data_IF_371377400493
#
_entry.id   IF_371377400493
#
_cell.length_a   1.000
_cell.length_b   1.000
_cell.length_c   1.000
_cell.angle_alpha   90.00
_cell.angle_beta   90.00
_cell.angle_gamma   90.00
#
_symmetry.space_group_name_H-M   'P 1'
#
loop_
_entity.id
_entity.type
_entity.pdbx_description
1 polymer ?
#
# COMPACT_ATOMS: atom_id res chain seq x y z
N UNK A 1 34.76 2.91 16.68
CA UNK A 1 33.81 3.09 16.08
C UNK A 1 32.71 4.42 15.86
N UNK A 2 31.96 4.50 14.68
CA UNK A 2 31.33 5.59 13.98
C UNK A 2 29.73 5.94 14.10
N UNK A 3 29.98 7.30 15.08
CA UNK A 3 28.73 7.50 15.35
C UNK A 3 27.78 7.91 13.82
N UNK A 4 26.26 7.76 14.10
CA UNK A 4 25.65 8.54 13.35
C UNK A 4 25.21 9.50 13.51
N UNK A 5 25.96 9.92 12.26
CA UNK A 5 25.62 11.45 11.98
C UNK A 5 24.17 11.49 11.22
N UNK A 6 23.35 11.81 11.24
CA UNK A 6 21.86 11.87 10.62
C UNK A 6 22.29 12.77 9.50
N UNK A 7 22.27 14.18 10.30
CA UNK A 7 22.59 15.33 9.55
C UNK A 7 23.58 15.03 8.66
N UNK A 8 24.70 14.46 8.52
CA UNK A 8 25.84 14.12 8.10
C UNK A 8 25.35 13.77 6.56
N UNK A 9 24.69 12.49 7.01
CA UNK A 9 23.98 11.79 5.58
C UNK A 9 22.95 12.27 4.90
N UNK A 10 21.59 13.14 5.38
CA UNK A 10 20.75 13.72 4.59
C UNK A 10 21.93 14.81 4.06
N UNK A 11 22.75 15.25 4.30
CA UNK A 11 23.25 16.48 3.59
C UNK A 11 24.18 16.13 1.95
N UNK A 12 24.31 14.81 2.43
CA UNK A 12 25.56 13.90 1.71
C UNK A 12 24.42 13.60 0.26
N UNK A 13 23.16 12.51 0.89
CA UNK A 13 22.06 12.16 0.58
C UNK A 13 21.31 13.15 -0.45
N UNK A 14 21.30 14.48 0.08
CA UNK A 14 20.21 15.00 -0.96
C UNK A 14 21.52 16.05 -2.07
N UNK A 15 22.54 15.55 -2.41
CA UNK A 15 23.48 16.60 -2.97
C UNK A 15 23.25 15.08 -4.67
N UNK A 16 22.65 13.85 -4.11
CA UNK A 16 22.04 12.90 -5.38
C UNK A 16 20.79 13.79 -5.61
N UNK A 17 21.39 13.43 -7.39
CA UNK A 17 20.41 13.80 -8.13
C UNK A 17 18.53 13.36 -8.50
N UNK A 18 18.64 12.09 -7.98
CA UNK A 18 16.90 11.60 -7.85
C UNK A 18 16.68 11.99 -6.63
N UNK A 19 17.70 12.53 -5.68
CA UNK A 19 16.71 12.90 -4.03
C UNK A 19 16.17 14.34 -4.58
N UNK A 20 17.95 15.34 -4.92
CA UNK A 20 17.40 16.73 -5.27
C UNK A 20 15.63 16.92 -5.96
N UNK A 21 16.00 16.06 -6.97
CA UNK A 21 15.00 16.23 -7.91
C UNK A 21 13.30 15.60 -7.08
N UNK A 22 13.16 14.79 -6.10
CA UNK A 22 12.33 14.36 -5.67
C UNK A 22 11.61 15.50 -4.25
N UNK A 23 12.78 16.20 -3.69
CA UNK A 23 12.71 16.94 -2.85
C UNK A 23 12.14 18.53 -3.17
N UNK A 24 12.60 18.80 -4.51
CA UNK A 24 11.86 19.59 -5.46
C UNK A 24 10.77 20.04 -5.86
N UNK A 25 10.28 18.57 -5.56
CA UNK A 25 8.68 18.75 -6.18
C UNK A 25 7.84 19.58 -4.89
N UNK A 26 7.36 21.05 -5.33
CA UNK A 26 6.21 21.76 -4.74
C UNK A 26 5.55 21.35 -4.52
N UNK A 27 4.77 21.72 -3.23
CA UNK A 27 3.36 21.56 -2.56
C UNK A 27 2.77 22.41 -3.73
N UNK A 28 1.82 22.15 -4.26
CA UNK A 28 1.26 22.88 -5.34
C UNK A 28 -0.22 21.76 -6.11
N UNK A 29 -0.29 20.96 -5.73
CA UNK A 29 -1.24 19.87 -6.60
C UNK A 29 -1.95 18.92 -5.43
N UNK A 30 -2.76 18.48 -5.22
CA UNK A 30 -3.85 17.66 -4.64
C UNK A 30 -2.93 15.98 -4.95
N UNK A 31 -2.39 15.81 -3.76
CA UNK A 31 -1.13 14.75 -3.94
C UNK A 31 -2.48 13.06 -4.00
N UNK A 32 -2.56 12.59 -4.50
CA UNK A 32 -3.47 11.31 -4.26
C UNK A 32 -2.67 9.90 -4.36
N UNK A 33 -2.74 8.98 -3.07
CA UNK A 33 -2.01 8.22 -3.01
C UNK A 33 -2.71 6.80 -1.91
N UNK A 34 -3.22 6.11 -2.82
CA UNK A 34 -3.65 4.99 -2.34
C UNK A 34 -2.74 4.28 -1.18
N UNK A 35 -1.43 4.78 -0.98
CA UNK A 35 -0.63 3.67 0.01
C UNK A 35 0.14 4.67 1.23
N UNK A 36 -0.20 4.47 2.63
CA UNK A 36 0.73 5.50 3.88
C UNK A 36 2.13 4.93 3.76
N UNK A 37 2.32 2.99 3.44
CA UNK A 37 3.31 2.68 3.83
C UNK A 37 3.69 1.51 2.82
N UNK A 38 5.28 1.33 2.28
CA UNK A 38 5.27 0.59 1.24
C UNK A 38 6.83 0.04 2.16
N UNK A 39 6.49 -1.59 2.30
CA UNK A 39 8.09 -2.26 2.75
C UNK A 39 8.35 -2.97 1.38
N UNK A 40 9.40 -2.68 0.90
CA UNK A 40 10.24 -3.59 0.39
C UNK A 40 11.21 -4.72 0.38
N UNK A 41 11.63 -5.36 -0.19
CA UNK A 41 12.44 -6.47 0.47
C UNK A 41 13.44 -6.68 -0.85
N UNK A 42 14.61 -7.30 -0.69
CA UNK A 42 15.47 -7.80 -2.11
C UNK A 42 15.98 -9.38 -1.16
N UNK A 43 16.31 -9.96 -1.98
CA UNK A 43 17.36 -10.97 -1.62
C UNK A 43 18.99 -10.52 -1.51
N UNK A 44 19.16 -9.50 -2.67
CA UNK A 44 20.27 -9.06 -2.75
C UNK A 44 20.44 -8.26 -1.00
N UNK A 45 22.19 -7.55 -1.43
CA UNK A 45 22.64 -6.35 -0.35
C UNK A 45 22.45 -4.84 -1.31
N UNK A 46 22.56 -3.99 -1.02
CA UNK A 46 22.12 -2.69 -1.39
C UNK A 46 23.81 -3.04 -2.34
N UNK A 47 23.54 -1.62 -3.61
CA UNK A 47 24.46 -2.41 -4.00
C UNK A 47 25.68 -1.06 -3.90
N UNK A 48 27.18 -1.69 -4.11
CA UNK A 48 28.65 -0.94 -3.51
C UNK A 48 28.02 0.88 -4.10
N UNK A 49 27.78 1.18 -5.09
CA UNK A 49 27.97 2.87 -5.18
C UNK A 49 26.98 3.65 -3.86
N UNK A 50 25.84 2.45 -3.73
CA UNK A 50 25.09 2.94 -2.19
C UNK A 50 25.53 3.33 -1.51
N UNK A 51 26.25 1.89 -1.13
CA UNK A 51 27.03 1.32 0.24
C UNK A 51 28.43 2.93 0.40
N UNK A 52 29.27 3.27 -0.77
CA UNK A 52 30.35 3.71 -0.77
C UNK A 52 29.78 5.12 -0.11
N UNK A 53 28.57 5.74 -0.88
CA UNK A 53 27.96 6.87 -0.44
C UNK A 53 27.67 6.89 0.81
N UNK A 54 27.29 5.65 1.87
CA UNK A 54 26.78 6.06 3.28
C UNK A 54 28.03 5.17 4.15
N UNK A 55 28.59 5.01 3.61
CA UNK A 55 30.11 4.14 4.08
C UNK A 55 31.14 5.38 5.31
N UNK A 56 30.10 6.55 5.25
CA UNK A 56 30.92 7.48 5.98
C UNK A 56 30.13 7.14 8.10
N UNK A 57 29.03 6.75 7.52
CA UNK A 57 28.24 6.46 8.90
C UNK A 57 28.17 4.94 8.59
N UNK A 58 29.31 4.22 8.95
CA UNK A 58 28.28 2.67 9.83
C UNK A 58 27.72 2.38 10.79
N UNK A 59 26.29 1.86 10.74
CA UNK A 59 25.28 1.24 11.65
C UNK A 59 26.06 0.62 12.46
N UNK A 60 25.68 0.19 13.70
CA UNK A 60 25.38 -1.01 14.47
C UNK A 60 24.26 -0.83 15.28
N UNK A 61 23.28 -1.40 15.18
CA UNK A 61 22.35 -1.17 15.83
C UNK A 61 22.22 -2.01 17.30
N UNK A 62 23.03 -1.59 17.83
CA UNK A 62 22.70 -2.49 19.58
C UNK A 62 20.90 -2.19 19.97
N UNK A 63 20.33 -1.49 19.18
CA UNK A 63 18.69 -2.28 19.60
C UNK A 63 18.40 -3.53 19.11
N UNK A 64 18.06 -4.16 20.43
CA UNK A 64 17.75 -5.44 20.83
C UNK A 64 16.50 -5.98 19.78
N UNK A 65 15.51 -4.87 19.19
CA UNK A 65 14.62 -4.99 17.96
C UNK A 65 15.52 -4.92 16.90
N UNK A 66 16.22 -4.56 16.43
CA UNK A 66 16.71 -4.41 15.30
C UNK A 66 17.07 -6.12 14.38
N UNK A 67 16.28 -6.39 13.52
CA UNK A 67 16.39 -7.66 12.94
C UNK A 67 17.61 -7.69 11.80
N UNK A 68 18.39 -6.38 11.86
CA UNK A 68 19.67 -6.19 10.86
C UNK A 68 20.71 -5.59 11.37
N UNK A 69 22.07 -5.79 10.86
CA UNK A 69 22.86 -5.50 11.41
C UNK A 69 22.82 -3.99 11.37
N UNK A 70 22.82 -3.23 9.64
CA UNK A 70 22.45 -1.83 9.16
C UNK A 70 20.95 -1.52 9.23
N UNK A 71 21.22 0.15 9.16
CA UNK A 71 20.05 0.82 9.12
C UNK A 71 20.82 2.02 8.83
N UNK A 72 19.84 2.98 8.12
CA UNK A 72 19.85 4.05 7.35
C UNK A 72 18.67 4.87 7.40
N UNK A 73 18.29 6.00 7.82
CA UNK A 73 16.50 6.61 8.15
C UNK A 73 17.45 7.86 7.32
N UNK A 74 16.69 8.39 5.94
CA UNK A 74 16.77 9.20 5.55
C UNK A 74 14.89 9.75 5.30
N UNK A 75 15.08 11.32 5.32
CA UNK A 75 13.82 11.58 5.59
C UNK A 75 12.79 11.24 4.64
N UNK A 76 12.84 10.64 3.03
CA UNK A 76 12.10 10.12 1.91
C UNK A 76 12.13 8.57 2.18
N UNK A 77 13.23 8.18 3.13
CA UNK A 77 12.93 6.33 3.26
C UNK A 77 14.16 6.17 4.17
N UNK A 78 14.03 4.62 4.62
CA UNK A 78 14.93 3.94 5.18
C UNK A 78 15.36 2.45 4.69
N UNK A 79 16.55 1.99 4.89
CA UNK A 79 17.09 1.39 4.66
C UNK A 79 17.35 0.31 5.51
N UNK A 80 17.19 -1.00 5.45
CA UNK A 80 17.81 -2.41 6.38
C UNK A 80 18.87 -3.03 5.54
N UNK A 81 19.80 -3.55 6.07
CA UNK A 81 20.47 -4.48 5.31
C UNK A 81 21.03 -5.40 6.33
N UNK A 82 22.01 -6.81 5.78
CA UNK A 82 22.77 -7.96 6.57
C UNK A 82 22.05 -8.53 8.02
N UNK A 83 21.04 -8.96 7.64
CA UNK A 83 19.68 -9.40 8.60
C UNK A 83 20.32 -10.16 9.39
N UNK A 84 20.48 -10.66 10.91
CA UNK A 84 20.19 -11.02 11.77
C UNK A 84 19.82 -12.51 11.51
N UNK A 85 18.44 -12.55 11.16
CA UNK A 85 17.94 -13.90 10.93
C UNK A 85 17.51 -14.11 9.70
N UNK A 86 17.77 -15.37 9.40
CA UNK A 86 17.77 -16.12 7.68
C UNK A 86 15.79 -16.01 7.46
N UNK A 87 15.26 -15.53 8.34
CA UNK A 87 13.95 -15.38 7.32
C UNK A 87 14.07 -14.22 6.95
N UNK A 88 14.91 -13.06 7.24
CA UNK A 88 14.59 -11.63 6.71
C UNK A 88 14.95 -11.45 5.32
N UNK A 89 14.50 -10.74 4.67
CA UNK A 89 15.11 -9.97 3.23
C UNK A 89 16.47 -9.70 3.87
N UNK A 90 17.73 -9.87 2.94
CA UNK A 90 18.88 -9.32 3.09
C UNK A 90 18.93 -7.80 2.58
N UNK A 91 17.77 -6.98 2.39
CA UNK A 91 17.53 -5.82 2.53
C UNK A 91 16.50 -5.99 2.48
N UNK A 92 15.93 -4.51 3.13
CA UNK A 92 14.79 -3.85 3.58
C UNK A 92 14.07 -2.24 3.36
N UNK A 93 13.85 -2.10 2.52
CA UNK A 93 13.83 -0.65 2.09
C UNK A 93 11.88 0.09 2.46
N UNK A 94 12.14 0.90 3.53
CA UNK A 94 10.77 1.66 3.82
C UNK A 94 10.16 2.90 3.20
N UNK A 95 9.12 2.62 2.71
CA UNK A 95 8.69 4.08 2.17
C UNK A 95 7.87 4.51 2.31
N UNK A 96 7.33 6.02 2.72
CA UNK A 96 5.73 6.16 2.42
C UNK A 96 4.95 7.31 1.61
N UNK A 97 4.87 6.76 1.16
CA UNK A 97 4.94 7.46 -0.47
C UNK A 97 3.62 8.54 -0.32
N UNK A 98 2.57 8.57 0.51
CA UNK A 98 1.74 9.36 1.05
C UNK A 98 2.27 10.89 1.67
N UNK A 99 3.45 10.58 2.29
CA UNK A 99 3.92 11.47 3.43
C UNK A 99 4.53 12.23 2.53
N UNK A 100 5.64 11.61 1.50
CA UNK A 100 6.52 12.44 0.82
C UNK A 100 6.45 12.38 -0.76
N UNK A 101 4.85 12.37 -1.12
CA UNK A 101 4.77 12.81 -2.24
C UNK A 101 5.13 11.84 -3.22
N UNK A 102 5.56 10.27 -3.19
CA UNK A 102 6.56 9.94 -3.90
C UNK A 102 5.59 9.16 -5.48
N UNK A 103 5.83 9.40 -6.52
CA UNK A 103 4.79 9.07 -7.60
C UNK A 103 5.70 7.58 -7.91
N UNK A 104 4.67 6.95 -8.34
CA UNK A 104 5.48 5.04 -8.83
C UNK A 104 6.68 5.24 -9.13
N UNK A 105 6.86 6.59 -10.61
CA UNK A 105 8.28 6.45 -10.97
C UNK A 105 9.66 6.56 -9.73
N UNK A 106 8.79 7.42 -8.85
CA UNK A 106 9.43 8.02 -7.60
C UNK A 106 10.24 6.96 -6.88
N UNK A 107 9.29 6.09 -6.37
CA UNK A 107 8.76 5.22 -5.60
C UNK A 107 10.31 4.07 -6.71
N UNK A 108 10.07 3.38 -7.89
CA UNK A 108 11.34 3.13 -8.72
C UNK A 108 12.37 3.40 -8.44
N UNK A 109 12.92 4.48 -8.78
CA UNK A 109 13.81 5.50 -8.72
C UNK A 109 14.44 5.16 -7.40
N UNK A 110 14.18 5.36 -5.65
CA UNK A 110 14.60 5.31 -4.97
C UNK A 110 14.56 3.76 -4.67
N UNK A 111 14.23 2.75 -5.22
CA UNK A 111 14.58 1.37 -5.12
C UNK A 111 15.81 1.00 -5.92
N UNK A 112 15.68 1.48 -7.05
CA UNK A 112 17.01 1.45 -8.04
C UNK A 112 18.14 2.27 -7.39
N UNK A 113 18.33 3.40 -6.86
CA UNK A 113 19.31 3.88 -5.88
C UNK A 113 19.73 3.38 -4.72
N UNK A 114 19.10 2.43 -4.62
CA UNK A 114 19.80 1.34 -3.17
C UNK A 114 20.05 0.19 -3.89
N UNK A 115 19.49 -0.45 -4.88
CA UNK A 115 19.76 -1.90 -5.10
C UNK A 115 20.23 -1.63 -6.17
N UNK A 116 20.59 -0.58 -7.18
CA UNK A 116 20.77 -0.81 -9.13
C UNK A 116 19.59 -1.51 -9.88
N UNK A 117 18.54 -1.89 -9.24
CA UNK A 117 17.42 -2.33 -10.20
C UNK A 117 16.50 -2.49 -9.53
N UNK A 118 15.51 -2.41 -9.30
CA UNK A 118 14.17 -3.24 -8.82
C UNK A 118 13.07 -4.56 -9.03
N UNK A 119 13.77 -4.88 -9.59
CA UNK A 119 13.02 -6.71 -10.82
C UNK A 119 13.23 -7.01 -10.03
N UNK A 120 14.24 -7.56 -8.97
CA UNK A 120 14.49 -8.33 -7.82
C UNK A 120 13.34 -8.05 -6.58
N UNK A 121 13.18 -7.12 -6.64
CA UNK A 121 12.44 -6.21 -5.46
C UNK A 121 10.65 -7.06 -5.24
N UNK A 122 10.58 -6.78 -4.10
CA UNK A 122 9.48 -7.17 -3.60
C UNK A 122 8.62 -6.92 -2.76
N UNK A 123 7.14 -6.86 -2.77
CA UNK A 123 6.68 -5.73 -1.54
C UNK A 123 6.06 -7.34 -0.09
N UNK A 124 6.91 -6.76 0.73
CA UNK A 124 6.63 -7.59 2.12
C UNK A 124 5.41 -6.81 3.21
N UNK A 125 5.25 -5.91 2.63
CA UNK A 125 4.13 -4.89 3.47
C UNK A 125 3.93 -3.71 2.85
N UNK A 126 2.29 -3.55 2.74
CA UNK A 126 1.79 -1.92 2.31
C UNK A 126 0.33 -1.84 3.55
N UNK A 127 0.73 -0.45 3.65
CA UNK A 127 -0.63 -0.10 4.69
C UNK A 127 -1.23 0.55 3.35
N UNK A 128 -2.45 0.19 2.95
CA UNK A 128 -3.32 0.41 2.27
C UNK A 128 -4.29 1.47 2.62
N UNK A 129 -4.58 2.93 2.44
CA UNK A 129 -5.33 3.53 2.90
C UNK A 129 -6.64 4.33 1.91
N UNK A 130 -7.77 4.51 2.63
CA UNK A 130 -8.47 5.60 2.05
C UNK A 130 -8.96 6.74 2.62
N UNK A 131 -9.38 7.91 2.81
CA UNK A 131 -9.64 8.99 2.62
C UNK A 131 -10.21 9.43 2.87
N UNK A 132 -11.64 9.50 3.95
CA UNK A 132 -12.45 10.22 4.21
C UNK A 132 -13.18 12.02 4.40
N UNK A 133 -12.75 12.90 3.91
CA UNK A 133 -12.55 14.29 3.66
C UNK A 133 -13.58 15.05 4.32
N UNK A 134 -14.11 15.69 5.05
CA UNK A 134 -15.48 16.26 5.06
C UNK A 134 -16.53 15.84 5.47
N UNK A 135 -16.43 14.64 5.84
CA UNK A 135 -17.21 13.83 5.28
C UNK A 135 -17.96 12.84 6.78
N UNK A 136 -16.96 12.38 7.50
CA UNK A 136 -17.60 11.60 8.85
C UNK A 136 -16.71 11.52 10.01
N UNK A 137 -16.52 11.61 11.08
CA UNK A 137 -15.53 11.40 11.86
C UNK A 137 -15.56 9.95 11.90
N UNK A 138 -14.14 9.94 12.76
CA UNK A 138 -13.58 8.59 13.20
C UNK A 138 -14.07 8.19 13.81
N UNK A 139 -15.07 8.61 15.19
CA UNK A 139 -15.78 8.13 16.34
C UNK A 139 -16.96 7.40 15.51
N UNK A 140 -18.12 8.22 14.33
CA UNK A 140 -19.22 7.63 13.74
C UNK A 140 -18.60 6.68 12.50
N UNK A 141 -17.85 6.70 12.24
CA UNK A 141 -17.23 5.37 11.33
C UNK A 141 -17.13 4.10 11.69
N UNK A 142 -16.17 4.21 12.74
CA UNK A 142 -16.27 3.34 13.68
C UNK A 142 -17.24 2.54 14.35
N UNK A 143 -18.24 3.55 14.19
CA UNK A 143 -19.85 2.74 14.65
C UNK A 143 -20.50 2.47 13.74
N UNK A 144 -19.92 2.32 12.09
CA UNK A 144 -20.57 1.87 11.00
C UNK A 144 -19.82 0.76 10.48
N UNK A 145 -18.62 0.93 10.49
CA UNK A 145 -17.65 0.13 10.19
C UNK A 145 -17.49 -1.31 10.33
N UNK A 146 -17.71 -2.06 9.11
CA UNK A 146 -17.75 -3.59 9.27
C UNK A 146 -16.51 -4.05 8.69
N UNK A 147 -15.34 -4.94 9.73
CA UNK A 147 -14.54 -5.68 9.08
C UNK A 147 -14.28 -7.36 9.13
N UNK A 148 -15.02 -7.63 7.82
CA UNK A 148 -15.43 -9.33 7.91
C UNK A 148 -14.62 -10.28 8.36
N UNK A 149 -13.32 -10.01 8.36
CA UNK A 149 -12.30 -11.22 9.16
C UNK A 149 -11.76 -11.19 10.23
N UNK A 150 -12.63 -9.79 10.84
CA UNK A 150 -12.29 -9.38 12.42
C UNK A 150 -13.23 -10.19 13.48
N UNK A 151 -13.47 -10.92 14.61
CA UNK A 151 -14.66 -11.25 15.13
C UNK A 151 -14.66 -10.58 16.22
N UNK A 152 -13.63 -9.84 16.84
CA UNK A 152 -13.85 -8.83 17.91
C UNK A 152 -14.18 -7.10 17.27
N UNK A 153 -14.65 -7.00 18.61
CA UNK A 153 -14.90 -5.24 18.14
C UNK A 153 -13.26 -4.73 18.43
N UNK A 154 -13.63 -2.84 17.33
CA UNK A 154 -12.67 -2.45 17.49
C UNK A 154 -11.84 -1.70 19.12
N UNK A 155 -10.88 -1.63 19.23
CA UNK A 155 -10.71 -1.06 20.24
C UNK A 155 -9.85 0.18 20.10
N UNK A 156 -10.53 1.26 21.24
CA UNK A 156 -10.28 2.77 21.17
C UNK A 156 -8.54 2.99 21.45
N UNK A 157 -7.83 3.65 20.79
CA UNK A 157 -6.79 3.28 21.23
C UNK A 157 -6.23 4.67 21.97
N UNK A 158 -6.30 4.18 23.51
CA UNK A 158 -6.06 4.96 25.17
C UNK A 158 -7.45 5.90 24.60
N UNK A 159 -9.01 5.49 24.58
CA UNK A 159 -10.30 5.54 25.34
C UNK A 159 -9.99 7.13 24.68
N UNK A 160 -9.88 7.45 23.03
CA UNK A 160 -9.72 9.21 23.01
C UNK A 160 -10.65 9.31 21.97
N UNK A 161 -11.42 8.49 21.68
CA UNK A 161 -12.16 8.73 20.64
C UNK A 161 -11.68 9.03 19.24
N UNK A 162 -10.61 8.68 19.06
CA UNK A 162 -10.01 9.33 17.88
C UNK A 162 -9.13 8.24 17.06
N UNK A 163 -9.03 7.25 17.63
CA UNK A 163 -8.37 6.05 16.75
C UNK A 163 -8.96 4.66 17.42
N UNK A 164 -9.40 4.24 16.29
CA UNK A 164 -10.16 2.26 16.28
C UNK A 164 -9.27 1.54 15.95
N UNK A 165 -8.87 0.44 16.14
CA UNK A 165 -7.71 -0.20 16.16
C UNK A 165 -8.76 -1.77 15.63
N UNK A 166 -8.56 -2.72 14.40
CA UNK A 166 -9.52 -3.71 14.61
C UNK A 166 -8.24 -4.85 14.33
N UNK A 167 -8.29 -5.61 14.89
CA UNK A 167 -7.47 -6.72 14.99
C UNK A 167 -5.71 -6.65 15.90
N UNK A 168 -5.04 -7.14 15.28
CA UNK A 168 -3.59 -7.19 16.09
C UNK A 168 -2.46 -6.63 15.00
N UNK A 169 -1.44 -5.76 15.91
CA UNK A 169 -0.59 -5.01 14.90
C UNK A 169 0.36 -5.78 14.62
N UNK A 170 0.78 -7.25 14.84
CA UNK A 170 1.52 -7.85 14.12
C UNK A 170 0.98 -9.37 12.66
N UNK A 171 -0.19 -9.09 12.44
CA UNK A 171 -1.12 -9.49 11.64
C UNK A 171 -1.63 -8.51 10.72
N UNK A 172 -3.09 -8.82 10.34
CA UNK A 172 -4.05 -8.13 9.66
C UNK A 172 -4.72 -6.95 10.51
N UNK A 173 -4.19 -5.70 10.48
CA UNK A 173 -4.99 -5.34 11.07
C UNK A 173 -5.57 -3.86 10.44
N UNK A 174 -6.44 -3.28 10.98
CA UNK A 174 -7.32 -2.06 10.39
C UNK A 174 -7.32 -1.27 11.13
N UNK A 175 -6.86 0.45 11.16
CA UNK A 175 -6.99 1.15 11.64
C UNK A 175 -8.03 2.19 11.34
N UNK A 176 -8.97 2.45 11.61
CA UNK A 176 -9.91 3.83 11.85
C UNK A 176 -9.06 5.40 11.98
N UNK A 177 -9.22 6.57 11.87
CA UNK A 177 -8.60 7.20 12.92
C UNK A 177 -8.56 8.73 12.12
N UNK A 178 -8.56 9.86 13.25
CA UNK A 178 -8.55 11.33 12.85
C UNK A 178 -7.07 11.49 12.41
N UNK A 179 -7.33 11.74 10.66
CA UNK A 179 -5.79 11.93 10.49
C UNK A 179 -5.48 13.14 10.06
N UNK A 180 -6.60 14.41 10.37
CA UNK A 180 -6.56 15.76 10.51
C UNK A 180 -5.75 16.19 11.97
N UNK A 181 -6.41 15.58 12.94
CA UNK A 181 -5.33 15.34 14.15
C UNK A 181 -4.01 15.31 13.96
N UNK A 182 -4.00 13.83 14.03
CA UNK A 182 -2.67 12.98 13.73
C UNK A 182 -1.80 14.16 12.85
N UNK A 183 -2.44 15.20 12.02
CA UNK A 183 -1.62 15.99 10.97
C UNK A 183 -1.07 17.54 11.62
N UNK A 184 -2.03 17.64 12.68
CA UNK A 184 -1.97 19.29 13.57
C UNK A 184 -3.20 20.06 12.72
N UNK A 185 -4.09 19.57 11.96
CA UNK A 185 -4.98 20.47 11.49
C UNK A 185 -6.49 20.51 12.27
N UNK A 186 -6.79 21.35 13.22
CA UNK A 186 -7.82 21.77 13.82
C UNK A 186 -9.55 21.89 12.78
N UNK A 187 -9.01 22.73 12.04
CA UNK A 187 -10.19 22.99 11.63
C UNK A 187 -10.31 21.84 10.50
N UNK A 188 -10.30 20.89 10.36
CA UNK A 188 -10.33 20.11 9.13
C UNK A 188 -10.94 18.44 9.35
N UNK A 189 -12.50 18.12 9.41
CA UNK A 189 -12.93 16.53 9.11
C UNK A 189 -12.06 15.82 7.84
N UNK A 190 -11.09 15.27 8.89
CA UNK A 190 -10.44 13.91 7.95
C UNK A 190 -9.90 12.97 8.75
N UNK A 191 -11.08 11.61 8.37
CA UNK A 191 -10.88 10.11 8.55
C UNK A 191 -10.13 9.70 7.78
N UNK A 192 -9.20 8.56 8.46
CA UNK A 192 -8.33 7.86 7.25
C UNK A 192 -8.82 6.23 7.61
N UNK A 193 -8.79 5.62 6.75
CA UNK A 193 -8.76 4.05 7.01
C UNK A 193 -7.60 3.78 6.34
N UNK A 194 -7.19 2.51 7.33
CA UNK A 194 -5.98 1.87 6.55
C UNK A 194 -5.93 0.22 6.86
N UNK A 195 -5.33 -0.44 6.13
CA UNK A 195 -5.60 -1.66 6.15
C UNK A 195 -3.57 -2.05 6.02
N UNK A 196 -2.91 -2.75 6.99
CA UNK A 196 -2.05 -3.01 7.14
C UNK A 196 -2.08 -4.43 6.64
N UNK A 197 -1.07 -5.12 5.34
CA UNK A 197 -1.20 -6.08 4.48
C UNK A 197 0.49 -6.68 5.03
N UNK A 198 0.80 -7.82 5.50
CA UNK A 198 2.38 -8.17 5.55
C UNK A 198 2.11 -9.74 4.53
N UNK A 199 2.96 -9.92 3.59
CA UNK A 199 2.81 -11.05 2.70
C UNK A 199 4.07 -12.03 3.61
N UNK A 200 3.61 -12.73 4.25
CA UNK A 200 4.46 -13.62 5.50
C UNK A 200 4.81 -14.39 4.25
N UNK A 201 4.27 -15.24 3.93
CA UNK A 201 5.01 -16.41 2.47
C UNK A 201 5.78 -15.41 1.65
N UNK A 202 7.28 -16.26 1.44
CA UNK A 202 8.03 -15.55 0.42
C UNK A 202 7.63 -15.89 -1.16
N UNK A 203 6.80 -16.69 -1.16
CA UNK A 203 6.80 -17.55 -2.31
C UNK A 203 5.62 -16.62 -3.07
N UNK A 204 4.86 -16.31 -2.42
CA UNK A 204 3.72 -15.31 -2.89
C UNK A 204 3.62 -13.77 -2.56
N UNK A 205 5.20 -13.72 -2.32
CA UNK A 205 5.65 -12.24 -2.31
C UNK A 205 5.22 -11.60 -4.28
N UNK A 206 4.71 -10.46 -4.40
CA UNK A 206 4.62 -9.77 -5.40
C UNK A 206 5.82 -9.18 -6.04
N UNK A 207 6.68 -9.31 -7.33
CA UNK A 207 7.57 -8.28 -7.53
C UNK A 207 7.02 -7.08 -7.32
N UNK A 208 7.82 -5.69 -7.01
CA UNK A 208 7.43 -4.49 -7.22
C UNK A 208 6.32 -4.22 -8.13
N UNK A 209 6.69 -4.16 -9.88
CA UNK A 209 6.57 -4.17 -10.94
C UNK A 209 5.19 -4.78 -10.45
N UNK A 210 4.84 -6.11 -10.67
CA UNK A 210 3.92 -7.22 -10.13
C UNK A 210 2.57 -6.15 -9.35
N UNK A 211 3.07 -5.11 -8.50
CA UNK A 211 2.67 -4.92 -7.52
C UNK A 211 1.96 -3.57 -7.73
N UNK A 212 2.64 -3.18 -8.69
CA UNK A 212 2.55 -1.70 -9.06
C UNK A 212 1.30 -2.23 -10.47
N UNK A 213 1.30 -2.86 -11.05
CA UNK A 213 0.09 -3.59 -12.14
C UNK A 213 -0.97 -4.15 -11.60
N UNK A 214 -0.50 -4.34 -10.62
CA UNK A 214 -1.96 -5.23 -9.81
C UNK A 214 -3.42 -4.49 -9.76
N UNK A 215 -4.07 -4.58 -10.33
CA UNK A 215 -5.42 -3.51 -10.10
C UNK A 215 -5.89 -3.62 -8.75
N UNK A 216 -5.28 -4.16 -7.58
CA UNK A 216 -5.06 -4.44 -5.80
C UNK A 216 -6.78 -4.69 -5.81
N UNK A 217 -7.70 -5.47 -6.11
CA UNK A 217 -9.50 -5.86 -5.80
C UNK A 217 -9.53 -6.08 -4.38
N UNK A 218 -8.06 -6.83 -3.99
CA UNK A 218 -8.18 -7.25 -2.59
C UNK A 218 -7.71 -6.35 -1.73
N UNK A 219 -7.17 -4.78 -1.88
CA UNK A 219 -6.90 -3.79 -0.54
C UNK A 219 -7.73 -3.38 0.34
N UNK A 220 -9.52 -3.60 -0.06
CA UNK A 220 -10.09 -2.96 0.95
C UNK A 220 -11.19 -4.20 1.24
N UNK A 221 -11.12 -5.48 0.77
CA UNK A 221 -11.75 -6.61 0.25
C UNK A 221 -11.65 -7.06 2.09
N UNK A 222 -13.63 -6.84 1.97
CA UNK A 222 -14.29 -7.25 3.36
C UNK A 222 -14.27 -6.05 4.33
N UNK A 223 -14.02 -5.23 3.44
CA UNK A 223 -14.70 -4.17 4.52
C UNK A 223 -15.59 -3.01 4.08
N UNK A 224 -16.70 -3.07 4.99
CA UNK A 224 -18.27 -2.11 4.47
C UNK A 224 -18.05 -1.28 5.57
N UNK A 225 -18.37 0.21 4.81
CA UNK A 225 -19.19 1.32 5.79
C UNK A 225 -20.80 1.24 6.01
N UNK A 226 -21.29 0.11 6.60
CA UNK A 226 -22.46 0.31 6.88
C UNK A 226 -23.52 1.02 6.97
N UNK A 227 -24.57 1.27 6.06
CA UNK A 227 -25.08 2.37 6.13
C UNK A 227 -26.54 1.84 7.14
N UNK A 228 -26.22 1.88 8.41
CA UNK A 228 -27.36 1.98 9.81
C UNK A 228 -28.39 2.25 9.86
N UNK A 229 -28.52 3.71 8.61
CA UNK A 229 -30.00 4.43 9.20
C UNK A 229 -30.90 3.72 8.14
N UNK A 230 -30.54 2.68 7.30
CA UNK A 230 -31.53 1.60 6.42
C UNK A 230 -32.14 0.57 6.90
N UNK A 231 -31.35 -0.04 8.09
CA UNK A 231 -32.23 -0.52 9.50
C UNK A 231 -33.54 -0.14 9.89
N UNK A 232 -34.54 -0.65 10.14
CA UNK A 232 -35.75 -0.03 11.25
C UNK A 232 -35.64 0.07 12.35
N UNK A 233 -36.34 1.29 13.13
CA UNK A 233 -35.53 0.84 14.62
C UNK A 233 -36.04 -0.54 15.46
N UNK A 234 -36.92 -0.97 14.93
CA UNK A 234 -37.48 -1.88 15.19
C UNK A 234 -36.37 -3.55 14.96
N UNK A 235 -35.53 -2.90 14.12
CA UNK A 235 -34.74 -4.29 13.67
C UNK A 235 -33.52 -4.87 14.74
N UNK A 236 -33.59 -6.23 15.31
CA UNK A 236 -32.91 -6.21 16.21
C UNK A 236 -31.09 -6.13 16.28
N UNK A 237 -30.37 -5.90 14.63
CA UNK A 237 -29.45 -4.98 14.62
C UNK A 237 -29.26 -3.72 15.18
N UNK A 238 -30.33 -2.88 15.45
CA UNK A 238 -30.21 -1.87 15.88
C UNK A 238 -30.68 -1.47 17.21
N UNK A 239 -31.15 -2.33 17.88
CA UNK A 239 -31.14 -2.61 19.26
C UNK A 239 -29.44 -3.40 19.83
N UNK A 240 -28.98 -3.59 19.12
CA UNK A 240 -27.56 -4.67 19.57
C UNK A 240 -26.73 -2.85 19.39
N UNK A 241 -26.76 -2.47 17.97
CA UNK A 241 -25.86 -1.50 17.83
C UNK A 241 -26.27 -0.40 19.08
N UNK A 242 -26.94 -0.33 19.75
CA UNK A 242 -27.20 0.82 20.68
C UNK A 242 -26.85 0.30 22.24
N UNK A 243 -26.86 -1.35 22.01
CA UNK A 243 -26.63 -1.82 23.23
C UNK A 243 -24.59 -1.99 23.61
N UNK A 244 -23.66 -1.99 22.20
CA UNK A 244 -22.76 -2.59 22.03
C UNK A 244 -21.67 -0.86 21.79
N UNK A 245 -22.36 -0.21 21.11
CA UNK A 245 -21.52 0.92 20.38
C UNK A 245 -21.37 0.91 19.22
N UNK A 246 -20.65 -0.43 18.45
CA UNK A 246 -20.58 -0.61 17.01
C UNK A 246 -21.45 -1.55 16.68
N UNK A 247 -21.57 -1.57 14.97
CA UNK A 247 -22.02 -1.86 13.80
C UNK A 247 -21.08 -4.25 14.23
N UNK A 248 -19.89 -3.45 14.14
CA UNK A 248 -18.82 -4.85 13.94
C UNK A 248 -19.31 -5.80 15.08
N UNK A 249 -19.29 -5.51 16.61
CA UNK A 249 -19.92 -6.21 17.69
C UNK A 249 -21.24 -6.17 17.73
N UNK A 250 -21.99 -5.69 17.51
CA UNK A 250 -23.49 -6.23 17.42
C UNK A 250 -23.69 -7.05 16.05
N UNK A 251 -23.10 -6.99 15.38
CA UNK A 251 -22.98 -7.94 14.18
C UNK A 251 -23.11 -8.70 14.75
N UNK A 252 -21.71 -9.43 15.05
CA UNK A 252 -20.47 -10.78 16.12
C UNK A 252 -21.55 -11.17 16.85
N UNK A 253 -22.54 -10.68 17.64
CA UNK A 253 -23.57 -11.37 18.73
C UNK A 253 -24.53 -11.88 17.90
N UNK A 254 -24.66 -11.72 17.01
CA UNK A 254 -26.01 -12.13 16.31
C UNK A 254 -25.59 -13.48 15.95
N UNK A 255 -26.83 -14.97 15.63
CA UNK A 255 -26.67 -15.69 14.96
C UNK A 255 -26.11 -16.06 13.34
N UNK A 256 -26.27 -17.18 12.83
CA UNK A 256 -25.49 -17.42 11.66
C UNK A 256 -26.44 -16.75 10.69
N UNK A 257 -27.89 -17.37 10.96
CA UNK A 257 -29.41 -16.64 10.54
C UNK A 257 -29.40 -15.72 10.11
N UNK A 258 -29.25 -15.19 10.94
CA UNK A 258 -29.47 -13.36 11.03
C UNK A 258 -28.34 -12.50 10.26
N UNK A 259 -26.81 -13.04 10.80
CA UNK A 259 -25.69 -12.94 10.06
C UNK A 259 -25.38 -12.42 8.37
N UNK A 260 -26.18 -14.03 7.98
CA UNK A 260 -26.72 -14.05 6.66
C UNK A 260 -27.62 -13.32 5.87
N UNK A 261 -28.69 -12.86 6.76
CA UNK A 261 -29.68 -12.37 6.26
C UNK A 261 -29.37 -11.04 6.25
N UNK A 262 -28.35 -10.30 7.27
CA UNK A 262 -28.00 -8.99 6.81
C UNK A 262 -26.94 -8.79 5.66
N UNK A 263 -26.25 -9.90 5.79
CA UNK A 263 -25.18 -9.76 4.55
C UNK A 263 -26.06 -9.23 2.75
N UNK A 264 -27.37 -9.27 3.04
CA UNK A 264 -27.90 -9.44 1.70
C UNK A 264 -29.03 -8.08 1.92
N UNK A 265 -28.65 -7.37 3.12
CA UNK A 265 -29.50 -6.45 3.10
C UNK A 265 -29.65 -5.37 2.81
N UNK A 266 -30.66 -4.00 2.23
CA UNK A 266 -29.57 -2.55 1.07
C UNK A 266 -28.52 -2.13 1.85
N UNK A 267 -28.53 -2.06 3.32
CA UNK A 267 -27.63 -1.35 4.19
C UNK A 267 -25.92 -1.82 4.13
N UNK A 268 -25.80 -3.69 3.74
CA UNK A 268 -24.58 -3.89 3.51
C UNK A 268 -24.54 -3.85 2.05
N UNK A 269 -25.52 -3.89 0.83
CA UNK A 269 -25.09 -3.63 -0.60
C UNK A 269 -25.08 -2.63 -0.90
N UNK A 270 -25.84 -1.58 -0.40
CA UNK A 270 -25.64 -0.33 -0.73
C UNK A 270 -24.55 1.28 0.62
N UNK A 271 -22.97 0.58 0.52
CA UNK A 271 -22.64 1.13 1.90
C UNK A 271 -22.50 2.91 2.01
N UNK A 272 -22.63 3.42 2.80
CA UNK A 272 -22.44 4.74 2.54
C UNK A 272 -21.09 5.37 1.72
N UNK A 273 -19.86 4.47 1.97
CA UNK A 273 -18.98 4.65 1.01
C UNK A 273 -18.30 3.36 0.52
N UNK A 274 -18.02 2.94 -0.58
CA UNK A 274 -17.75 2.12 -1.57
C UNK A 274 -16.30 2.25 -1.28
N UNK A 275 -15.72 1.67 -0.40
CA UNK A 275 -14.21 1.61 0.03
C UNK A 275 -13.21 1.31 -1.39
N UNK A 276 -13.74 -0.20 -1.67
CA UNK A 276 -12.69 -0.46 -2.59
C UNK A 276 -13.06 -0.01 -3.96
N UNK A 277 -14.39 0.87 -4.20
CA UNK A 277 -14.41 1.78 -5.61
C UNK A 277 -13.33 2.88 -5.58
N UNK A 278 -13.84 3.28 -4.09
CA UNK A 278 -12.85 4.43 -3.71
C UNK A 278 -11.23 4.27 -3.89
N UNK A 279 -10.81 3.09 -3.05
CA UNK A 279 -9.24 3.07 -3.25
C UNK A 279 -8.83 2.72 -4.48
N UNK A 280 -9.37 1.84 -5.31
CA UNK A 280 -9.05 1.77 -6.50
C UNK A 280 -9.56 3.35 -7.71
N UNK A 281 -9.77 4.22 -7.60
CA UNK A 281 -9.62 5.49 -8.20
C UNK A 281 -8.43 6.44 -7.36
N UNK A 282 -7.85 6.21 -6.50
CA UNK A 282 -7.05 6.83 -5.78
C UNK A 282 -5.72 6.13 -6.31
N UNK A 283 -5.98 4.91 -6.62
CA UNK A 283 -4.48 4.01 -7.43
C UNK A 283 -4.52 4.74 -9.12
N UNK A 284 -5.92 4.51 -9.59
CA UNK A 284 -5.65 5.33 -11.00
C UNK A 284 -4.97 6.33 -10.95
N UNK A 285 -5.57 7.12 -10.06
CA UNK A 285 -5.32 8.53 -10.43
C UNK A 285 -3.43 8.55 -9.40
N UNK A 286 -3.33 7.76 -8.69
CA UNK A 286 -1.49 8.11 -7.92
C UNK A 286 -1.00 7.67 -9.49
N UNK A 287 -1.83 6.27 -10.20
CA UNK A 287 -0.44 5.52 -11.52
C UNK A 287 -0.41 6.38 -12.64
N UNK A 288 -1.14 7.42 -12.98
CA UNK A 288 -1.21 8.73 -13.66
C UNK A 288 -0.65 9.61 -13.71
N UNK A 289 0.33 10.04 -12.19
CA UNK A 289 1.67 10.63 -12.21
C UNK A 289 2.57 9.84 -13.05
N UNK A 290 2.70 8.73 -13.42
CA UNK A 290 3.80 7.87 -14.36
C UNK A 290 2.99 7.59 -15.57
N UNK A 291 3.18 8.17 -16.70
CA UNK A 291 2.89 8.07 -17.65
C UNK A 291 2.77 6.62 -18.10
N UNK A 292 4.67 6.16 -18.39
CA UNK A 292 4.77 5.05 -18.88
C UNK A 292 4.12 3.77 -18.01
N UNK A 293 4.79 3.80 -16.39
CA UNK A 293 3.63 2.81 -15.59
C UNK A 293 2.21 2.83 -15.78
N UNK A 294 1.55 3.97 -16.07
CA UNK A 294 0.03 3.89 -16.21
C UNK A 294 -0.26 3.20 -17.22
N UNK A 295 0.40 3.20 -18.69
CA UNK A 295 0.38 2.56 -19.49
C UNK A 295 0.03 1.15 -19.61
N UNK A 296 1.41 0.66 -18.97
CA UNK A 296 1.30 -0.62 -18.57
C UNK A 296 0.27 -1.51 -17.64
N UNK A 297 -0.05 -0.32 -16.08
CA UNK A 297 -0.96 -0.76 -15.16
C UNK A 297 -2.25 -1.14 -16.36
N UNK A 298 -2.47 -0.21 -17.41
CA UNK A 298 -3.90 -0.19 -17.73
C UNK A 298 -4.29 -1.44 -18.80
N UNK A 299 -3.04 -1.90 -19.20
CA UNK A 299 -2.83 -2.85 -20.66
C UNK A 299 -2.30 -4.08 -19.95
N UNK A 300 -2.41 -4.03 -18.61
CA UNK A 300 -1.44 -5.37 -17.71
C UNK A 300 -2.90 -6.75 -17.27
N UNK A 301 -4.11 -6.29 -17.33
CA UNK A 301 -4.32 -7.79 -17.30
C UNK A 301 -4.60 -8.26 -18.50
N UNK A 302 -5.06 -7.70 -19.81
CA UNK A 302 -4.72 -7.95 -21.33
C UNK A 302 -3.66 -8.79 -21.31
N UNK A 303 -2.34 -7.87 -21.36
CA UNK A 303 -0.94 -8.64 -21.68
C UNK A 303 -0.80 -9.82 -20.75
N UNK A 304 -1.45 -10.00 -19.10
CA UNK A 304 -0.88 -11.49 -18.22
C UNK A 304 -1.88 -12.02 -18.84
N UNK A 305 -3.45 -12.42 -19.80
CA UNK A 305 -4.70 -13.21 -20.29
C UNK A 305 -3.92 -13.89 -20.91
N UNK A 306 -2.83 -12.91 -22.03
CA UNK A 306 -2.38 -13.50 -23.36
C UNK A 306 -1.42 -14.37 -23.58
N UNK A 307 -0.33 -13.94 -21.96
CA UNK A 307 0.45 -14.88 -21.63
C UNK A 307 0.43 -16.35 -20.97
N UNK A 308 -0.88 -16.22 -20.56
CA UNK A 308 -1.45 -17.27 -19.17
C UNK A 308 -1.56 -18.22 -20.26
N UNK A 309 -1.69 -18.15 -22.03
CA UNK A 309 -2.29 -19.13 -22.99
C UNK A 309 -3.90 -19.32 -22.91
N UNK A 310 -4.41 -18.90 -22.46
CA UNK A 310 -6.02 -19.01 -21.89
C UNK A 310 -6.72 -18.29 -22.88
N UNK A 311 -6.27 -17.91 -23.71
CA UNK A 311 -6.98 -17.06 -24.94
C UNK A 311 -6.10 -17.17 -26.53
N UNK A 312 -6.67 -18.25 -27.26
CA UNK A 312 -6.20 -17.89 -28.81
C UNK A 312 -6.44 -16.69 -29.33
N UNK A 313 -5.79 -15.53 -28.51
CA UNK A 313 -5.87 -14.18 -29.21
C UNK A 313 -5.60 -14.42 -30.37
N UNK A 314 -5.95 -14.16 -31.44
CA UNK A 314 -5.86 -14.41 -33.34
C UNK A 314 -5.50 -12.64 -32.94
N UNK A 315 -4.17 -11.86 -32.90
CA UNK A 315 -3.66 -10.96 -32.71
C UNK A 315 -5.18 -9.47 -33.11
N UNK A 316 -5.80 -9.02 -31.97
CA UNK A 316 -6.70 -8.11 -32.44
C UNK A 316 -5.47 -6.62 -32.18
N UNK A 317 -5.26 -6.50 -32.95
CA UNK A 317 -4.50 -4.92 -32.99
C UNK A 317 -5.08 -4.46 -31.99
N UNK A 318 -4.37 -3.69 -30.80
CA UNK A 318 -4.77 -3.03 -29.72
C UNK A 318 -4.54 -1.81 -30.08
N UNK A 319 -5.54 -1.00 -31.29
CA UNK A 319 -5.40 0.60 -31.69
C UNK A 319 -5.31 1.24 -30.31
N UNK A 320 -4.31 1.14 -30.18
CA UNK A 320 -3.42 2.20 -29.41
C UNK A 320 -4.23 3.58 -29.78
N UNK A 321 -4.74 4.70 -29.41
CA UNK A 321 -5.14 5.67 -30.65
C UNK A 321 -3.95 6.43 -30.33
N UNK A 322 -3.68 6.96 -31.62
CA UNK A 322 -2.41 7.40 -31.89
C UNK A 322 -1.96 8.33 -31.54
N UNK A 323 -2.22 9.23 -30.70
CA UNK A 323 -1.56 10.90 -30.43
C UNK A 323 -0.20 10.59 -30.04
N UNK A 324 0.91 9.59 -29.37
CA UNK A 324 1.95 10.21 -29.36
C UNK A 324 3.01 8.88 -28.93
N UNK A 325 2.71 7.66 -29.43
CA UNK A 325 3.40 6.72 -28.83
C UNK A 325 3.83 6.01 -30.06
N UNK A 326 4.72 5.43 -30.93
CA UNK A 326 5.57 5.28 -32.17
C UNK A 326 5.87 3.50 -31.47
N UNK A 327 5.40 2.11 -32.10
CA UNK A 327 4.63 1.26 -31.84
C UNK A 327 6.38 0.67 -31.25
N UNK A 328 6.15 0.53 -29.80
CA UNK A 328 7.12 -0.44 -28.64
C UNK A 328 6.49 -2.10 -28.88
N UNK A 329 7.29 -2.96 -29.34
CA UNK A 329 7.04 -3.86 -28.95
C UNK A 329 6.79 -5.10 -27.56
N UNK A 330 6.62 -5.29 -27.20
CA UNK A 330 6.59 -6.10 -25.75
C UNK A 330 7.16 -7.40 -25.78
N UNK A 331 8.86 -7.29 -25.48
CA UNK A 331 9.30 -8.54 -25.87
C UNK A 331 8.60 -9.42 -24.09
N UNK A 332 8.94 -10.74 -24.38
CA UNK A 332 8.60 -11.34 -23.18
C UNK A 332 9.68 -12.26 -23.77
N UNK A 333 10.02 -13.30 -22.02
CA UNK A 333 10.80 -14.29 -22.00
C UNK A 333 10.19 -15.25 -21.43
N UNK A 334 10.47 -16.66 -21.67
CA UNK A 334 10.50 -18.01 -21.17
C UNK A 334 10.25 -17.87 -20.08
N UNK A 335 9.45 -18.01 -19.06
CA UNK A 335 9.93 -18.50 -17.60
C UNK A 335 9.44 -20.06 -17.41
N UNK A 336 9.86 -20.62 -16.40
CA UNK A 336 9.70 -22.18 -15.93
C UNK A 336 8.97 -21.65 -14.69
N UNK A 337 7.85 -22.02 -14.77
CA UNK A 337 6.47 -21.72 -13.98
C UNK A 337 5.22 -22.25 -14.18
N UNK A 338 4.31 -21.73 -13.21
CA UNK A 338 2.68 -22.15 -13.66
C UNK A 338 2.40 -20.96 -14.94
N UNK A 339 3.10 -20.05 -15.18
CA UNK A 339 2.84 -18.91 -16.28
C UNK A 339 3.86 -19.02 -17.88
N UNK A 340 3.86 -19.32 -18.43
CA UNK A 340 4.78 -20.21 -19.46
C UNK A 340 5.27 -18.76 -20.43
N UNK A 341 5.27 -17.67 -19.78
CA UNK A 341 5.88 -16.56 -20.31
C UNK A 341 6.13 -15.65 -19.07
N UNK A 342 7.60 -14.28 -18.78
CA UNK A 342 7.42 -13.37 -18.20
C UNK A 342 7.68 -12.04 -18.66
N UNK A 343 7.31 -10.71 -18.66
CA UNK A 343 7.93 -10.05 -19.32
C UNK A 343 10.24 -9.58 -18.88
N UNK A 344 10.35 -9.40 -20.21
CA UNK A 344 11.63 -9.65 -20.18
C UNK A 344 12.21 -8.45 -19.82
N UNK A 345 13.27 -9.01 -18.73
CA UNK A 345 14.10 -7.81 -17.59
C UNK A 345 14.36 -6.70 -18.31
N UNK A 346 14.58 -6.94 -19.52
CA UNK A 346 15.09 -5.54 -20.47
C UNK A 346 14.13 -4.48 -20.77
N UNK A 347 13.26 -4.66 -20.54
CA UNK A 347 12.49 -3.80 -21.17
C UNK A 347 12.44 -2.33 -20.85
N UNK A 348 13.65 -2.02 -20.03
CA UNK A 348 13.93 -0.88 -19.45
C UNK A 348 15.22 -0.24 -19.80
N UNK A 349 15.83 -1.10 -20.01
CA UNK A 349 17.48 -0.97 -20.21
C UNK A 349 17.71 -0.47 -22.30
N UNK A 350 16.92 -0.30 -22.42
CA UNK A 350 17.31 0.32 -24.21
C UNK A 350 16.34 2.22 -23.92
N UNK A 351 16.03 2.41 -22.99
CA UNK A 351 16.26 3.96 -23.39
C UNK A 351 17.17 4.39 -22.35
#
# INVERSE_FOLDING_TARGET
MFLYNRHRITKILNTIPVIQSLLSVRAGENFICPYDKLIIGAVVLPQQPFIDLVRPASFHADDDDSFYQNKLIHDLFSVQWSPMNSLAPATSIMLNPWKHRLTPDAVLALVDLVLGNHYDAYIVKSDDKVDCLQFITSEELSKRLYVGYQKKPPQDYRNLGQTFLYGKRGWQQVKNYDKAEEQGLADVTWTRIERTRRQKDKHTRKTLLQFLFDERADAMKHMIVVDTDKFRGRDKIIRRIKKYGTFQEAFMSLDANKKRRLRVHEAFRRPIIDLGSTFRSDLDKWMAHSPKLYFMFRNYVVLKASWSGKDNISFREVRVNPINLHHTWIPAEQHVGKERYRLRQSYFTDV
#
